data_IF_929954006622
#
_entry.id   IF_929954006622
#
_cell.length_a   1.000
_cell.length_b   1.000
_cell.length_c   1.000
_cell.angle_alpha   90.00
_cell.angle_beta   90.00
_cell.angle_gamma   90.00
#
_symmetry.space_group_name_H-M   'P 1'
#
loop_
_entity.id
_entity.type
_entity.pdbx_description
1 polymer ?
#
# COMPACT_ATOMS: atom_id res chain seq x y z
N UNK A 1 -15.18 30.66 17.67
CA UNK A 1 -15.49 30.25 16.75
C UNK A 1 -15.09 29.39 17.02
N UNK A 2 -15.33 28.10 17.24
CA UNK A 2 -14.31 26.81 17.61
C UNK A 2 -14.73 25.56 16.09
N UNK A 3 -13.92 25.81 15.16
CA UNK A 3 -13.70 25.31 14.11
C UNK A 3 -13.32 23.38 13.92
N UNK A 4 -14.35 22.78 13.76
CA UNK A 4 -14.10 21.21 13.36
C UNK A 4 -13.07 20.53 13.90
N UNK A 5 -13.67 19.73 14.46
CA UNK A 5 -12.91 18.63 14.76
C UNK A 5 -12.86 17.87 13.55
N UNK A 6 -11.46 16.79 13.84
CA UNK A 6 -11.35 16.11 12.20
C UNK A 6 -12.27 15.03 12.22
N UNK A 7 -12.97 14.48 11.67
CA UNK A 7 -13.77 13.59 11.32
C UNK A 7 -13.09 12.41 11.24
N UNK A 8 -12.44 11.42 12.01
CA UNK A 8 -11.66 10.09 11.48
C UNK A 8 -12.68 9.99 10.53
N UNK A 9 -12.50 9.21 9.67
CA UNK A 9 -13.79 7.96 8.98
C UNK A 9 -13.17 6.67 9.64
N UNK A 10 -14.67 6.19 9.49
CA UNK A 10 -14.73 4.94 10.48
C UNK A 10 -13.57 3.61 9.36
N UNK A 11 -12.36 3.85 9.89
CA UNK A 11 -11.15 3.09 9.33
C UNK A 11 -12.11 1.42 10.11
N UNK A 12 -11.92 0.44 8.87
CA UNK A 12 -12.54 -0.74 9.31
C UNK A 12 -11.34 -1.24 10.19
N UNK A 13 -11.67 -1.97 11.61
CA UNK A 13 -10.76 -2.42 12.53
C UNK A 13 -9.69 -3.29 11.97
N UNK A 14 -9.86 -3.69 10.94
CA UNK A 14 -8.92 -4.84 9.94
C UNK A 14 -7.74 -4.05 9.74
N UNK A 15 -6.45 -5.54 9.45
CA UNK A 15 -5.80 -5.27 8.70
C UNK A 15 -5.48 -5.41 7.52
N UNK A 16 -5.14 -4.71 6.68
CA UNK A 16 -5.02 -5.58 4.98
C UNK A 16 -3.55 -5.80 4.82
N UNK A 17 -3.15 -6.87 3.91
CA UNK A 17 -1.69 -6.65 3.47
C UNK A 17 -2.13 -5.89 1.65
N UNK A 18 -1.00 -5.82 1.23
CA UNK A 18 -1.42 -5.56 -0.57
C UNK A 18 -0.62 -6.80 -1.14
N UNK A 19 -0.87 -7.80 -2.10
CA UNK A 19 0.03 -8.40 -2.94
C UNK A 19 0.49 -7.86 -4.30
N UNK A 20 1.77 -7.58 -4.72
CA UNK A 20 2.54 -6.94 -5.38
C UNK A 20 1.16 -5.03 -5.69
N UNK A 21 2.28 -4.75 -6.57
CA UNK A 21 1.68 -3.12 -6.71
C UNK A 21 2.05 -2.63 -8.43
N UNK A 22 2.15 -3.48 -9.22
CA UNK A 22 1.75 -3.42 -10.77
C UNK A 22 3.24 -2.54 -11.04
N UNK A 23 3.48 -2.13 -12.85
CA UNK A 23 4.24 -1.29 -12.89
C UNK A 23 4.12 0.08 -12.44
N UNK A 24 5.01 0.64 -12.58
CA UNK A 24 5.77 2.47 -11.99
C UNK A 24 4.71 2.97 -12.15
N UNK A 25 4.41 4.16 -11.35
CA UNK A 25 3.50 5.04 -11.28
C UNK A 25 2.45 4.94 -11.43
N UNK A 26 1.60 4.13 -10.72
CA UNK A 26 0.35 3.70 -10.36
C UNK A 26 0.01 3.38 -9.32
N UNK A 27 0.62 4.36 -8.10
CA UNK A 27 -0.07 3.67 -6.42
C UNK A 27 -1.22 4.43 -6.31
N UNK A 28 -1.86 5.29 -7.05
CA UNK A 28 -3.28 6.15 -6.93
C UNK A 28 -4.37 5.11 -7.72
N UNK A 29 -4.04 4.53 -8.53
CA UNK A 29 -4.93 3.11 -8.98
C UNK A 29 -5.02 2.45 -7.72
N UNK A 30 -4.70 2.01 -7.00
CA UNK A 30 -4.69 0.83 -6.52
C UNK A 30 -5.29 1.56 -4.90
N UNK A 31 -4.71 2.67 -4.56
CA UNK A 31 -5.26 3.36 -3.41
C UNK A 31 -6.97 3.35 -3.54
N UNK A 32 -7.50 4.08 -4.71
CA UNK A 32 -8.50 4.02 -5.23
C UNK A 32 -9.17 2.86 -5.34
N UNK A 33 -8.76 1.98 -5.64
CA UNK A 33 -9.25 0.45 -5.50
C UNK A 33 -9.55 -0.21 -4.03
N UNK A 34 -8.48 0.32 -3.35
CA UNK A 34 -8.96 0.08 -1.67
C UNK A 34 -9.87 1.04 -1.26
N UNK A 35 -10.12 2.58 -1.40
CA UNK A 35 -10.91 3.48 -1.41
C UNK A 35 -12.41 2.33 -1.31
N UNK A 36 -12.77 1.93 -2.77
CA UNK A 36 -14.07 0.90 -2.58
C UNK A 36 -13.81 0.34 -1.65
N UNK A 37 -13.26 -0.69 -1.84
CA UNK A 37 -13.33 -2.03 -0.90
C UNK A 37 -13.29 -1.37 0.87
N UNK A 38 -13.50 0.02 1.14
CA UNK A 38 -13.70 0.70 2.69
C UNK A 38 -12.54 0.35 3.40
N UNK A 39 -11.56 -0.03 2.83
CA UNK A 39 -9.96 0.02 3.06
C UNK A 39 -8.76 1.26 3.36
N UNK A 40 -8.58 1.61 4.24
CA UNK A 40 -7.99 3.09 4.23
C UNK A 40 -6.63 3.17 3.83
N UNK A 41 -5.70 4.19 3.01
CA UNK A 41 -4.21 3.84 3.46
C UNK A 41 -3.56 3.14 4.36
N UNK A 42 -4.13 3.70 5.69
CA UNK A 42 -3.05 4.00 6.95
C UNK A 42 -3.96 2.62 7.59
N UNK A 43 -5.23 1.61 6.73
CA UNK A 43 -5.17 0.22 7.43
C UNK A 43 -4.44 -0.99 6.32
N UNK A 44 -3.54 -0.42 5.19
CA UNK A 44 -2.84 -1.24 4.88
C UNK A 44 -1.26 -1.55 5.81
N UNK A 45 -0.93 -2.84 6.11
CA UNK A 45 0.39 -3.02 7.45
C UNK A 45 1.25 -3.72 6.60
N UNK A 46 1.24 -4.46 5.29
CA UNK A 46 2.40 -5.01 4.89
C UNK A 46 2.10 -5.05 3.55
N UNK A 47 3.23 -4.30 2.43
CA UNK A 47 3.35 -5.06 1.02
C UNK A 47 3.87 -6.36 0.56
N UNK A 48 3.59 -7.49 0.23
CA UNK A 48 4.03 -8.72 0.14
C UNK A 48 4.14 -8.79 -1.07
N UNK A 49 5.61 -8.50 -1.78
CA UNK A 49 5.65 -8.57 -3.27
C UNK A 49 6.62 -10.43 -3.81
N UNK A 50 5.27 -10.77 -4.68
CA UNK A 50 5.40 -11.70 -5.09
C UNK A 50 7.30 -12.54 -5.72
N UNK A 51 7.11 -11.64 -6.68
CA UNK A 51 8.86 -12.03 -7.38
C UNK A 51 9.35 -10.66 -7.69
N UNK A 52 10.94 -10.55 -7.80
CA UNK A 52 11.64 -9.23 -8.76
C UNK A 52 11.37 -8.55 -9.84
N UNK A 53 10.19 -8.83 -10.47
CA UNK A 53 9.87 -7.98 -11.83
C UNK A 53 8.98 -6.75 -11.70
N UNK A 54 9.67 -6.11 -12.31
CA UNK A 54 9.51 -5.21 -12.36
C UNK A 54 7.63 -4.53 -12.45
N UNK A 55 6.69 -5.27 -13.14
CA UNK A 55 5.65 -5.22 -13.18
C UNK A 55 5.25 -5.69 -12.09
N UNK A 56 5.69 -6.33 -11.05
CA UNK A 56 4.91 -6.81 -9.78
C UNK A 56 5.39 -5.82 -8.25
N UNK A 57 6.31 -5.04 -8.38
CA UNK A 57 6.88 -3.58 -7.70
C UNK A 57 7.12 -2.70 -7.74
N UNK A 58 6.71 -2.29 -9.15
CA UNK A 58 7.07 -0.93 -9.82
C UNK A 58 6.67 0.07 -8.80
N UNK A 59 4.86 -0.40 -7.98
CA UNK A 59 4.39 0.84 -7.36
C UNK A 59 5.11 0.82 -5.61
N UNK A 60 5.67 0.17 -5.20
CA UNK A 60 5.87 -0.69 -3.91
C UNK A 60 6.53 0.79 -3.27
N UNK A 61 7.69 1.10 -4.01
CA UNK A 61 8.28 1.87 -3.17
C UNK A 61 7.53 3.40 -2.55
N UNK A 62 6.35 3.80 -3.12
CA UNK A 62 5.50 4.95 -3.20
C UNK A 62 4.20 4.50 -2.26
N UNK A 63 3.93 3.32 -2.48
CA UNK A 63 2.85 2.82 -1.80
C UNK A 63 3.35 2.80 -0.28
N UNK A 64 4.59 1.88 -0.13
CA UNK A 64 5.52 2.32 1.54
C UNK A 64 5.28 3.52 1.77
N UNK A 65 5.85 4.64 1.24
CA UNK A 65 5.78 5.78 1.23
C UNK A 65 4.30 6.56 2.04
N UNK A 66 3.33 6.37 1.30
CA UNK A 66 2.42 6.82 1.12
C UNK A 66 1.55 6.20 2.60
N UNK A 67 1.52 4.89 3.14
CA UNK A 67 0.80 4.02 3.81
C UNK A 67 1.26 4.01 4.68
N UNK A 68 2.69 3.90 5.00
CA UNK A 68 3.36 3.01 6.06
C UNK A 68 3.83 1.90 5.99
N UNK A 69 3.29 1.19 5.35
CA UNK A 69 3.24 -0.76 4.82
C UNK A 69 4.58 -0.82 4.97
N UNK A 70 5.58 -1.62 5.13
CA UNK A 70 6.51 -2.17 5.22
C UNK A 70 6.60 -3.27 4.01
N UNK A 71 7.54 -3.23 3.18
CA UNK A 71 7.63 -4.20 1.64
C UNK A 71 8.35 -5.38 2.12
N UNK A 72 8.17 -6.63 1.88
CA UNK A 72 8.26 -7.91 2.15
C UNK A 72 8.41 -8.56 0.76
N UNK A 73 9.46 -9.31 0.72
CA UNK A 73 9.84 -10.18 -0.59
C UNK A 73 10.57 -11.21 0.01
N UNK A 74 10.81 -12.32 -0.73
CA UNK A 74 11.52 -13.29 -0.73
C UNK A 74 13.19 -13.26 -0.65
N UNK A 75 13.63 -13.76 -0.07
CA UNK A 75 15.03 -13.00 0.29
C UNK A 75 16.02 -13.27 -1.27
N UNK A 76 15.87 -14.56 -1.73
CA UNK A 76 16.84 -14.66 -3.41
C UNK A 76 16.05 -13.59 -4.01
N UNK A 77 15.09 -12.84 -4.36
CA UNK A 77 14.53 -11.88 -4.94
C UNK A 77 15.01 -10.05 -4.42
N UNK A 78 15.60 -10.06 -3.16
CA UNK A 78 15.47 -9.13 -2.45
C UNK A 78 16.60 -8.09 -3.38
N UNK A 79 17.38 -8.10 -4.13
CA UNK A 79 18.08 -7.40 -4.51
C UNK A 79 17.84 -6.56 -5.85
N UNK A 80 16.48 -7.45 -6.63
CA UNK A 80 16.05 -6.96 -7.34
C UNK A 80 15.10 -5.84 -7.45
N UNK A 81 14.69 -5.54 -6.09
CA UNK A 81 13.72 -4.65 -5.51
C UNK A 81 14.32 -3.45 -4.67
N UNK A 82 15.67 -3.56 -4.33
CA UNK A 82 16.31 -2.84 -3.89
C UNK A 82 16.50 -1.37 -4.49
#
# INVERSE_FOLDING_TARGET
MISRGSSRGKGSSGSFPEVDTGNPGRPDRILARLAECGVAPGDMRLILLTHGHVDHFGSAAELCERTGAPVAIHALDAEAVR
#
